data_IF_264349354433
#
_entry.id   IF_264349354433
#
_cell.length_a   1.000
_cell.length_b   1.000
_cell.length_c   1.000
_cell.angle_alpha   90.00
_cell.angle_beta   90.00
_cell.angle_gamma   90.00
#
_symmetry.space_group_name_H-M   'P 1'
#
loop_
_entity.id
_entity.type
_entity.pdbx_description
1 polymer ?
#
# COMPACT_ATOMS: atom_id res chain seq x y z
N UNK A 1 -17.06 -21.46 -29.74
CA UNK A 1 -17.20 -20.42 -29.24
C UNK A 1 -16.42 -20.68 -28.18
N UNK A 2 -15.75 -19.76 -27.15
CA UNK A 2 -14.93 -19.63 -25.94
C UNK A 2 -15.60 -18.92 -25.29
N UNK A 3 -16.25 -19.85 -23.79
CA UNK A 3 -16.28 -19.26 -22.70
C UNK A 3 -15.17 -18.29 -22.23
N UNK A 4 -14.69 -17.23 -22.47
CA UNK A 4 -14.13 -16.35 -21.60
C UNK A 4 -15.07 -16.33 -19.85
N UNK A 5 -14.88 -17.10 -19.25
CA UNK A 5 -14.57 -17.08 -17.67
C UNK A 5 -13.56 -15.74 -17.14
N UNK A 6 -14.27 -15.03 -16.41
CA UNK A 6 -13.79 -13.70 -16.27
C UNK A 6 -13.69 -14.36 -15.17
N UNK A 7 -12.49 -14.39 -14.34
CA UNK A 7 -11.79 -14.98 -13.00
C UNK A 7 -11.88 -13.82 -12.37
N UNK A 8 -13.03 -13.48 -11.90
CA UNK A 8 -13.26 -12.44 -10.86
C UNK A 8 -12.13 -12.52 -9.85
N UNK A 9 -10.76 -11.65 -10.07
CA UNK A 9 -10.19 -11.51 -9.08
C UNK A 9 -10.28 -11.22 -8.05
N UNK A 10 -10.69 -11.49 -6.31
CA UNK A 10 -11.32 -10.97 -5.33
C UNK A 10 -10.18 -10.07 -4.90
N UNK A 11 -10.28 -8.95 -5.32
CA UNK A 11 -9.47 -7.86 -4.46
C UNK A 11 -9.86 -7.84 -2.83
N UNK A 12 -8.46 -8.28 -1.79
CA UNK A 12 -8.66 -8.75 -0.42
C UNK A 12 -7.92 -7.34 0.08
N UNK A 13 -7.99 -7.26 0.67
CA UNK A 13 -7.38 -5.96 1.65
C UNK A 13 -6.66 -6.51 3.23
N UNK A 14 -5.63 -6.18 3.26
CA UNK A 14 -5.21 -6.73 4.42
C UNK A 14 -4.42 -5.00 5.63
N UNK A 15 -4.67 -5.03 6.67
CA UNK A 15 -4.48 -4.43 7.60
C UNK A 15 -2.81 -4.59 7.48
N UNK A 16 -2.19 -3.28 6.99
CA UNK A 16 -0.86 -3.17 7.78
C UNK A 16 -0.87 -3.40 9.20
N UNK A 17 0.14 -4.91 9.61
CA UNK A 17 0.47 -4.81 10.95
C UNK A 17 1.97 -4.67 11.00
N UNK A 18 2.51 -3.42 11.85
CA UNK A 18 3.99 -2.56 11.59
C UNK A 18 4.60 -3.68 12.81
N UNK A 19 5.74 -4.29 12.20
CA UNK A 19 6.78 -5.37 13.21
C UNK A 19 7.70 -4.37 14.06
N UNK A 20 7.43 -4.99 15.57
CA UNK A 20 7.89 -4.16 16.77
C UNK A 20 9.22 -3.62 15.86
N UNK A 21 10.01 -4.01 15.36
CA UNK A 21 11.33 -3.81 15.29
C UNK A 21 10.98 -1.98 14.24
N UNK A 22 10.43 -1.40 13.71
CA UNK A 22 9.72 -0.67 13.09
C UNK A 22 9.62 0.75 13.99
N UNK A 23 10.74 1.91 13.74
CA UNK A 23 10.02 2.79 14.73
C UNK A 23 9.19 3.44 14.10
N UNK A 24 7.77 4.38 15.28
CA UNK A 24 6.50 4.73 14.85
C UNK A 24 6.63 5.96 13.75
N UNK A 25 8.21 6.59 13.93
CA UNK A 25 8.25 7.96 13.00
C UNK A 25 9.65 7.67 12.06
N UNK A 26 8.92 7.20 10.77
CA UNK A 26 10.07 7.08 9.36
C UNK A 26 9.58 8.20 8.88
N UNK A 27 10.96 9.08 8.16
CA UNK A 27 10.51 9.66 6.99
C UNK A 27 10.98 8.77 5.21
N UNK A 28 10.23 9.42 4.49
CA UNK A 28 10.80 8.62 2.86
C UNK A 28 12.01 9.68 2.76
N UNK A 29 13.08 8.61 2.50
CA UNK A 29 14.36 9.42 2.26
C UNK A 29 14.83 9.08 0.95
N UNK A 30 14.50 8.61 0.37
CA UNK A 30 14.58 7.96 -1.62
C UNK A 30 13.60 7.21 -2.15
N UNK A 31 13.35 7.65 -3.55
CA UNK A 31 12.32 6.75 -4.01
C UNK A 31 13.42 6.72 -5.44
N UNK A 32 13.11 5.40 -5.95
CA UNK A 32 13.46 4.88 -7.04
C UNK A 32 12.89 4.26 -7.87
N UNK A 33 12.78 4.70 -9.50
CA UNK A 33 11.71 3.70 -10.00
C UNK A 33 12.35 3.72 -11.43
N UNK A 34 12.62 2.74 -11.30
CA UNK A 34 13.77 2.17 -12.60
C UNK A 34 13.34 0.56 -13.42
N UNK A 35 13.74 -0.12 -14.44
CA UNK A 35 13.56 -1.69 -14.96
C UNK A 35 13.01 -2.59 -13.80
N UNK A 36 13.57 -2.12 -12.12
CA UNK A 36 13.23 -3.34 -11.63
C UNK A 36 12.06 -2.65 -10.57
N UNK A 37 11.07 -2.07 -10.90
CA UNK A 37 10.24 -1.27 -10.14
C UNK A 37 10.28 -0.37 -9.63
N UNK A 38 9.48 0.09 -8.44
CA UNK A 38 9.58 1.28 -7.36
C UNK A 38 9.79 0.91 -6.50
N UNK A 39 10.68 1.24 -5.50
CA UNK A 39 11.70 1.09 -4.17
C UNK A 39 11.32 2.63 -3.60
N UNK A 40 11.09 2.13 -2.36
CA UNK A 40 10.72 3.40 -1.27
C UNK A 40 11.77 3.09 -0.39
N UNK A 41 12.98 4.12 -0.21
CA UNK A 41 13.56 3.81 1.70
C UNK A 41 13.34 5.11 2.26
N UNK A 42 12.93 4.16 3.64
CA UNK A 42 12.21 5.09 4.75
C UNK A 42 13.38 4.94 5.73
N UNK A 43 13.69 5.96 6.74
CA UNK A 43 14.89 5.90 7.68
C UNK A 43 14.19 6.54 8.92
N UNK A 44 14.59 5.98 9.79
CA UNK A 44 14.00 6.28 11.27
C UNK A 44 14.58 7.58 11.89
N UNK A 45 13.89 8.91 12.37
CA UNK A 45 14.65 9.87 12.87
C UNK A 45 16.02 9.79 12.89
N UNK A 46 16.54 8.62 14.16
CA UNK A 46 17.78 8.65 14.60
C UNK A 46 18.64 7.89 13.45
N UNK A 47 18.20 7.32 12.47
CA UNK A 47 19.20 7.24 11.39
C UNK A 47 19.45 5.71 11.69
N UNK A 48 18.96 5.44 12.59
CA UNK A 48 19.76 3.85 12.55
C UNK A 48 19.06 2.57 12.52
N UNK A 49 17.53 2.68 11.84
CA UNK A 49 17.28 2.22 10.94
C UNK A 49 16.30 2.49 9.44
N UNK A 50 17.23 1.80 8.11
CA UNK A 50 16.52 2.50 6.79
C UNK A 50 15.65 0.79 6.42
N UNK A 51 14.67 1.11 6.28
CA UNK A 51 13.35 0.12 5.33
C UNK A 51 13.88 0.31 4.08
N UNK A 52 14.09 -0.80 3.02
CA UNK A 52 13.87 -0.32 1.51
C UNK A 52 12.08 -1.65 1.13
N UNK A 53 11.45 -0.91 0.92
CA UNK A 53 10.31 -1.23 0.36
C UNK A 53 10.15 -1.51 -1.00
N UNK A 54 9.96 -2.38 -1.56
CA UNK A 54 10.29 -3.19 -2.88
C UNK A 54 9.08 -3.27 -3.48
N UNK A 55 8.34 -2.67 -4.51
CA UNK A 55 7.44 -3.08 -5.33
C UNK A 55 7.54 -4.16 -6.42
N UNK A 56 7.19 -5.14 -6.73
CA UNK A 56 7.43 -6.20 -7.81
C UNK A 56 6.51 -5.44 -9.33
N UNK A 57 7.20 -5.62 -9.86
CA UNK A 57 6.84 -5.04 -11.52
C UNK A 57 6.90 -3.14 -11.48
N UNK A 58 6.47 -3.41 -12.41
CA UNK A 58 5.92 -1.60 -12.78
C UNK A 58 4.38 -1.20 -12.08
N UNK A 59 4.74 0.02 -10.82
CA UNK A 59 3.81 0.53 -10.35
C UNK A 59 2.86 1.53 -10.89
N UNK A 60 1.60 1.43 -11.64
CA UNK A 60 1.03 2.56 -12.12
C UNK A 60 0.88 3.20 -10.97
N UNK A 61 1.33 4.18 -10.78
CA UNK A 61 1.46 5.66 -9.76
C UNK A 61 0.14 6.41 -10.14
N UNK A 62 -0.80 6.43 -9.82
CA UNK A 62 -1.80 7.80 -10.61
C UNK A 62 -1.74 8.41 -9.02
N UNK A 63 -1.18 9.88 -9.58
CA UNK A 63 -1.07 10.97 -8.40
C UNK A 63 -1.97 11.71 -8.65
N UNK A 64 -3.61 11.62 -9.04
CA UNK A 64 -4.73 11.80 -8.39
C UNK A 64 -5.82 11.04 -7.77
N UNK A 65 -5.51 11.67 -6.63
CA UNK A 65 -6.87 10.80 -5.46
C UNK A 65 -8.21 11.45 -5.96
N UNK A 66 -8.30 10.88 -7.30
CA UNK A 66 -10.22 11.01 -7.00
C UNK A 66 -10.59 10.90 -5.69
N UNK A 67 -11.06 12.10 -5.21
CA UNK A 67 -11.30 12.12 -3.96
C UNK A 67 -12.75 11.39 -3.12
N UNK A 68 -13.49 11.32 -4.08
CA UNK A 68 -14.71 10.52 -4.30
C UNK A 68 -14.47 8.96 -4.14
N UNK A 69 -13.38 8.40 -5.18
CA UNK A 69 -13.03 7.09 -5.54
C UNK A 69 -12.70 6.68 -3.90
N UNK A 70 -11.65 7.74 -3.21
CA UNK A 70 -11.15 7.59 -1.23
C UNK A 70 -12.18 7.28 -0.75
N UNK A 71 -13.36 8.19 -0.63
CA UNK A 71 -14.83 8.40 0.46
C UNK A 71 -15.37 7.02 0.17
N UNK A 72 -15.47 6.40 -1.42
CA UNK A 72 -16.53 5.08 -2.06
C UNK A 72 -15.11 3.80 -1.43
N UNK A 73 -14.23 4.01 -1.25
CA UNK A 73 -12.95 2.97 -0.82
C UNK A 73 -13.30 3.28 0.95
N UNK A 74 -13.45 4.01 1.40
CA UNK A 74 -13.13 3.79 2.87
C UNK A 74 -14.54 3.46 3.24
N UNK A 75 -15.90 3.99 3.08
CA UNK A 75 -17.15 3.43 2.96
C UNK A 75 -17.08 1.57 2.98
N UNK A 76 -16.71 1.53 1.67
CA UNK A 76 -16.37 -0.24 1.42
C UNK A 76 -15.60 -0.71 2.56
N UNK A 77 -14.40 -0.51 2.60
CA UNK A 77 -13.59 -0.63 3.73
C UNK A 77 -14.24 -1.58 5.14
N UNK A 78 -15.18 0.42 5.53
CA UNK A 78 -15.99 0.00 6.84
C UNK A 78 -17.05 -1.32 6.83
N UNK A 79 -17.41 -1.60 6.06
CA UNK A 79 -18.85 -2.09 5.20
C UNK A 79 -18.29 -3.08 5.80
N UNK A 80 -16.86 -3.90 4.71
CA UNK A 80 -16.50 -5.13 4.78
C UNK A 80 -15.59 -5.77 5.60
N UNK A 81 -15.06 -4.98 6.55
CA UNK A 81 -13.83 -4.95 7.42
C UNK A 81 -13.94 -4.58 8.79
N UNK A 82 -15.16 -3.70 8.85
CA UNK A 82 -15.60 -3.27 10.29
C UNK A 82 -14.47 -1.59 10.80
N UNK A 83 -15.05 -1.21 11.67
CA UNK A 83 -13.97 0.17 12.40
C UNK A 83 -13.00 -0.46 12.49
N UNK A 84 -12.35 -1.74 12.99
CA UNK A 84 -11.21 -1.84 13.69
C UNK A 84 -10.26 -2.50 12.82
N UNK A 85 -10.59 -2.06 11.36
CA UNK A 85 -9.45 -1.97 9.99
C UNK A 85 -8.78 -1.02 10.15
N UNK A 86 -9.26 0.23 10.91
CA UNK A 86 -8.77 1.67 11.11
C UNK A 86 -7.65 1.48 12.21
N UNK A 87 -8.01 0.51 13.71
CA UNK A 87 -7.27 0.81 14.50
C UNK A 87 -5.91 0.59 14.48
N UNK A 88 -5.02 1.40 15.50
CA UNK A 88 -3.51 1.66 15.71
C UNK A 88 -3.32 0.07 16.31
#
# INVERSE_FOLDING_TARGET
MINGGLIELIEEWKRWIPSKELSLKMYMEKVIDDKKGLQLFCQSKDEKITIKICFENFVLSYRNTDEGRRLKMLKFLTEKYGKEFYAE
#
